data_IF_343885950305
#
_entry.id   IF_343885950305
#
_cell.length_a   1.000
_cell.length_b   1.000
_cell.length_c   1.000
_cell.angle_alpha   90.00
_cell.angle_beta   90.00
_cell.angle_gamma   90.00
#
_symmetry.space_group_name_H-M   'P 1'
#
loop_
_entity.id
_entity.type
_entity.pdbx_description
1 polymer ?
#
# COMPACT_ATOMS: atom_id res chain seq x y z
N UNK A 1 -8.32 5.41 -5.51
CA UNK A 1 -8.77 4.58 -5.28
C UNK A 1 -9.53 4.66 -3.68
N UNK A 2 -8.62 5.15 -2.61
CA UNK A 2 -8.85 5.52 -1.37
C UNK A 2 -9.63 7.12 -1.18
N UNK A 3 -9.01 7.87 -1.96
CA UNK A 3 -10.11 9.34 -2.17
C UNK A 3 -11.33 8.86 -2.32
N UNK A 4 -11.91 7.78 -3.24
CA UNK A 4 -13.21 7.74 -3.65
C UNK A 4 -13.54 7.04 -3.09
N UNK A 5 -13.06 6.03 -2.24
CA UNK A 5 -13.68 5.16 -0.84
C UNK A 5 -14.65 6.41 0.29
N UNK A 6 -13.15 7.10 0.66
CA UNK A 6 -13.51 8.48 1.52
C UNK A 6 -14.92 9.01 1.28
N UNK A 7 -15.17 9.94 -0.13
CA UNK A 7 -16.11 10.30 -0.86
C UNK A 7 -17.67 9.13 -0.79
N UNK A 8 -17.28 8.39 -1.54
CA UNK A 8 -18.67 7.59 -0.90
C UNK A 8 -18.96 7.11 0.88
N UNK A 9 -18.26 7.48 1.58
CA UNK A 9 -18.27 7.91 2.97
C UNK A 9 -18.68 8.79 3.51
N UNK A 10 -18.93 9.77 2.97
CA UNK A 10 -19.40 11.17 3.11
C UNK A 10 -18.34 12.44 3.89
N UNK A 11 -16.78 11.52 3.67
CA UNK A 11 -16.27 12.27 4.02
C UNK A 11 -15.05 12.86 2.89
N UNK A 12 -13.93 13.42 2.77
CA UNK A 12 -13.39 13.71 1.71
C UNK A 12 -11.56 13.83 1.76
N UNK A 13 -10.93 13.45 0.79
CA UNK A 13 -9.42 13.39 0.98
C UNK A 13 -8.86 14.21 -0.21
N UNK A 14 -7.88 14.53 0.10
CA UNK A 14 -6.77 15.79 -0.52
C UNK A 14 -5.69 14.62 -1.13
N UNK A 15 -4.91 14.35 -2.23
CA UNK A 15 -4.09 14.03 -2.37
C UNK A 15 -2.72 15.00 -2.86
N UNK A 16 -1.71 14.22 -2.81
CA UNK A 16 -0.08 14.84 -2.64
C UNK A 16 -0.15 16.47 -2.17
N UNK A 17 -0.27 17.26 -0.66
CA UNK A 17 -0.49 18.35 0.04
C UNK A 17 0.77 18.32 0.57
N UNK A 18 0.95 19.70 0.61
CA UNK A 18 2.44 19.80 1.57
C UNK A 18 2.38 19.89 3.06
N UNK A 19 3.43 19.23 3.58
CA UNK A 19 3.23 19.17 5.33
C UNK A 19 4.83 19.48 5.56
N UNK A 20 5.02 19.42 6.66
CA UNK A 20 6.64 19.52 7.32
C UNK A 20 6.56 18.26 7.99
N UNK A 21 7.97 18.29 7.39
CA UNK A 21 8.47 17.07 7.81
C UNK A 21 9.73 16.94 8.80
N UNK A 22 10.07 16.76 10.07
CA UNK A 22 11.10 16.40 10.82
C UNK A 22 12.02 15.15 9.93
N UNK A 23 13.24 16.21 10.00
CA UNK A 23 14.88 15.03 9.73
C UNK A 23 14.82 14.78 11.05
N UNK A 24 15.11 12.92 11.35
CA UNK A 24 15.08 12.20 12.22
C UNK A 24 16.36 12.42 13.02
N UNK A 25 17.33 13.96 12.82
CA UNK A 25 18.09 14.67 14.05
C UNK A 25 17.94 15.63 14.86
N UNK A 26 17.93 15.20 15.83
CA UNK A 26 17.62 16.32 16.90
C UNK A 26 17.98 18.00 16.80
N UNK A 27 18.72 18.32 15.73
CA UNK A 27 18.91 19.70 15.61
C UNK A 27 18.82 20.15 14.21
N UNK A 28 17.59 19.76 13.27
CA UNK A 28 18.01 20.27 11.76
C UNK A 28 16.48 20.73 11.36
N UNK A 29 16.33 21.78 11.19
CA UNK A 29 15.04 22.08 10.54
C UNK A 29 14.16 21.41 9.90
N UNK A 30 12.52 21.74 10.20
CA UNK A 30 11.28 21.03 9.27
C UNK A 30 11.68 21.32 8.00
N UNK A 31 12.25 20.35 7.15
CA UNK A 31 11.95 20.88 5.64
C UNK A 31 10.27 20.56 5.08
N UNK A 32 9.71 21.75 4.17
CA UNK A 32 8.63 21.58 3.58
C UNK A 32 8.96 19.91 2.45
N UNK A 33 7.81 18.92 2.70
CA UNK A 33 7.61 17.93 2.11
C UNK A 33 6.03 17.89 1.72
N UNK A 34 6.27 16.75 0.79
CA UNK A 34 4.51 16.65 0.41
C UNK A 34 4.27 14.77 1.37
N UNK A 35 2.96 14.91 1.39
CA UNK A 35 2.16 14.03 1.90
C UNK A 35 1.21 13.08 1.09
N UNK A 36 1.47 12.03 0.64
CA UNK A 36 0.41 11.24 -0.44
C UNK A 36 -0.89 11.60 -0.08
N UNK A 37 -1.76 11.62 0.59
CA UNK A 37 -2.77 11.65 1.06
C UNK A 37 -3.03 12.17 2.39
N UNK A 38 -4.24 12.73 2.55
CA UNK A 38 -5.07 13.03 3.58
C UNK A 38 -6.51 12.70 3.63
N UNK A 39 -6.58 12.15 4.44
CA UNK A 39 -8.50 11.87 4.55
C UNK A 39 -9.19 12.16 5.67
N UNK A 40 -10.19 12.55 5.91
CA UNK A 40 -11.31 12.64 6.58
C UNK A 40 -12.87 11.95 6.24
N UNK A 41 -12.97 10.79 7.69
CA UNK A 41 -14.30 10.36 7.65
C UNK A 41 -15.03 10.65 9.11
N UNK A 42 -16.04 11.00 8.93
CA UNK A 42 -16.53 11.11 10.29
C UNK A 42 -15.97 12.40 10.63
N UNK A 43 -15.49 11.96 12.26
CA UNK A 43 -14.93 13.03 12.68
C UNK A 43 -13.18 12.66 12.79
N UNK A 44 -12.62 11.49 12.03
CA UNK A 44 -11.40 11.06 11.65
C UNK A 44 -10.98 11.25 11.28
N UNK A 45 -9.64 11.97 11.16
CA UNK A 45 -8.55 12.48 10.49
C UNK A 45 -7.31 11.68 10.36
N UNK A 46 -6.75 11.49 8.85
CA UNK A 46 -5.87 10.45 8.34
C UNK A 46 -4.76 11.16 7.98
N UNK A 47 -3.46 10.88 7.76
CA UNK A 47 -2.45 11.21 6.64
C UNK A 47 -1.71 10.12 6.19
N UNK A 48 -1.47 10.03 5.42
CA UNK A 48 -1.00 8.54 4.77
C UNK A 48 0.45 9.05 3.89
N UNK A 49 0.92 7.99 3.87
CA UNK A 49 2.50 7.51 2.75
C UNK A 49 2.03 6.44 1.94
N UNK A 50 1.89 6.63 0.99
CA UNK A 50 1.63 5.29 0.29
C UNK A 50 2.72 4.45 -0.61
N UNK A 51 2.90 3.52 -0.51
CA UNK A 51 4.02 2.91 -1.57
C UNK A 51 3.51 1.98 -2.61
N UNK A 52 4.06 2.16 -3.54
CA UNK A 52 3.61 1.15 -4.49
C UNK A 52 4.46 -0.37 -5.24
N UNK A 53 4.04 -1.57 -5.24
CA UNK A 53 5.02 -2.79 -5.70
C UNK A 53 4.37 -3.57 -6.72
N UNK A 54 4.95 -3.84 -7.21
CA UNK A 54 4.98 -5.19 -8.25
C UNK A 54 5.46 -6.26 -7.54
N UNK A 55 5.01 -7.26 -7.67
CA UNK A 55 5.31 -8.35 -6.64
C UNK A 55 5.05 -9.37 -7.40
N UNK A 56 6.57 -10.46 -7.81
CA UNK A 56 6.44 -11.13 -8.47
C UNK A 56 5.70 -12.32 -7.32
N UNK A 57 4.48 -13.25 -8.24
CA UNK A 57 3.77 -14.34 -7.73
C UNK A 57 4.21 -15.77 -7.89
N UNK A 58 5.50 -15.73 -7.25
CA UNK A 58 6.14 -17.34 -7.37
C UNK A 58 5.65 -18.23 -6.22
N UNK A 59 6.43 -19.40 -6.55
CA UNK A 59 6.46 -20.72 -5.13
C UNK A 59 7.18 -19.75 -3.65
N UNK A 60 7.79 -18.97 -3.57
CA UNK A 60 8.41 -18.74 -2.28
C UNK A 60 7.95 -17.75 -2.01
N UNK A 61 7.34 -18.42 -0.88
CA UNK A 61 6.36 -17.44 -0.21
C UNK A 61 6.98 -16.77 1.01
N UNK A 62 8.55 -16.86 1.33
CA UNK A 62 9.47 -16.13 2.49
C UNK A 62 9.47 -14.48 1.32
N UNK A 63 10.31 -14.85 0.51
CA UNK A 63 10.84 -13.72 -0.62
C UNK A 63 9.78 -12.56 -0.70
N UNK A 64 8.38 -13.25 -0.88
CA UNK A 64 6.74 -12.11 -1.13
C UNK A 64 6.71 -11.82 -0.09
N UNK A 65 6.22 -12.04 1.35
CA UNK A 65 6.01 -12.02 2.84
C UNK A 65 7.40 -10.54 3.09
N UNK A 66 8.26 -10.83 2.60
CA UNK A 66 9.66 -10.30 2.94
C UNK A 66 9.72 -8.50 2.40
N UNK A 67 9.72 -8.65 0.80
CA UNK A 67 9.56 -7.72 -0.24
C UNK A 67 8.25 -6.82 0.04
N UNK A 68 6.82 -7.41 0.24
CA UNK A 68 5.46 -6.70 0.88
C UNK A 68 6.08 -6.00 2.55
N UNK A 69 6.59 -7.15 2.83
CA UNK A 69 6.94 -6.28 4.56
C UNK A 69 7.61 -4.90 4.56
N UNK A 70 8.83 -5.41 3.77
CA UNK A 70 9.76 -3.78 3.18
C UNK A 70 9.26 -2.71 3.28
N UNK A 71 8.66 -3.20 1.97
CA UNK A 71 7.60 -1.52 1.68
C UNK A 71 6.53 -1.32 2.12
N UNK A 72 6.36 -1.93 2.84
CA UNK A 72 4.90 -1.39 3.84
C UNK A 72 5.60 -0.71 4.55
N UNK A 73 7.02 -1.30 5.67
CA UNK A 73 8.10 -0.23 6.35
C UNK A 73 8.51 0.83 5.80
N UNK A 74 8.83 0.95 4.53
CA UNK A 74 8.94 2.15 3.94
C UNK A 74 8.08 3.25 3.79
N UNK A 75 6.46 2.94 3.76
CA UNK A 75 5.44 3.74 4.03
C UNK A 75 5.21 4.25 5.41
N UNK A 76 5.73 3.41 6.20
CA UNK A 76 5.26 3.56 7.39
C UNK A 76 7.08 4.87 8.32
N UNK A 77 7.59 4.51 7.70
CA UNK A 77 8.99 5.67 8.01
C UNK A 77 9.13 6.76 7.66
N UNK A 78 8.39 6.81 6.42
CA UNK A 78 8.11 7.81 5.51
C UNK A 78 7.06 9.30 6.34
N UNK A 79 5.64 7.98 7.01
CA UNK A 79 5.10 8.94 7.37
C UNK A 79 5.04 9.60 9.03
N UNK A 80 6.35 8.73 9.51
CA UNK A 80 6.55 8.91 11.02
C UNK A 80 6.77 9.96 11.13
N UNK A 81 7.74 11.16 9.91
CA UNK A 81 8.79 11.45 10.46
C UNK A 81 7.56 13.16 10.36
N UNK A 82 6.45 13.06 9.61
CA UNK A 82 5.49 13.93 9.51
C UNK A 82 5.11 14.59 10.63
N UNK A 83 5.22 15.57 11.40
CA UNK A 83 4.55 15.80 12.71
C UNK A 83 2.90 15.32 12.73
N UNK A 84 2.31 14.86 14.52
CA UNK A 84 1.14 14.76 14.67
C UNK A 84 0.26 16.32 15.00
N UNK A 85 -0.77 16.79 14.07
CA UNK A 85 -1.27 17.69 14.67
C UNK A 85 -2.84 17.08 14.77
N UNK A 86 -2.81 16.07 15.64
CA UNK A 86 -4.04 15.23 15.72
C UNK A 86 -5.14 13.97 14.76
N UNK A 87 -4.28 14.35 13.59
CA UNK A 87 -4.90 13.14 12.79
C UNK A 87 -3.72 11.57 13.21
N UNK A 88 -4.54 10.76 12.90
CA UNK A 88 -3.92 8.85 13.10
C UNK A 88 -3.12 9.43 11.60
N UNK A 89 -1.84 8.14 11.43
CA UNK A 89 -0.97 7.99 10.93
C UNK A 89 -1.24 6.66 10.32
N UNK A 90 -0.91 6.29 8.80
CA UNK A 90 -0.96 5.44 8.06
C UNK A 90 0.40 5.43 6.78
N UNK A 91 0.65 3.85 7.10
CA UNK A 91 1.68 3.43 5.88
C UNK A 91 0.78 2.51 5.29
N UNK A 92 0.69 2.92 3.72
CA UNK A 92 -0.23 2.69 2.84
C UNK A 92 0.59 1.75 2.11
N UNK A 93 0.60 0.41 1.33
CA UNK A 93 1.21 -0.32 0.45
C UNK A 93 0.10 -1.33 -0.75
N UNK A 94 0.45 -0.37 -1.92
CA UNK A 94 -0.56 -1.04 -2.50
C UNK A 94 0.56 -1.78 -4.06
N UNK A 95 -0.05 -3.27 -3.79
CA UNK A 95 0.70 -4.72 -4.46
C UNK A 95 -0.23 -4.91 -5.50
N UNK A 96 0.57 -5.10 -6.22
CA UNK A 96 -0.26 -6.12 -7.51
C UNK A 96 1.00 -7.09 -7.78
N UNK A 97 0.36 -8.59 -7.92
CA UNK A 97 1.18 -9.07 -8.19
C UNK A 97 1.32 -9.41 -9.59
N UNK A 98 2.52 -9.80 -10.27
CA UNK A 98 2.35 -10.39 -11.41
C UNK A 98 3.13 -11.31 -12.05
N UNK A 99 2.59 -12.59 -12.42
CA UNK A 99 2.63 -13.94 -13.23
C UNK A 99 3.22 -14.22 -14.72
N UNK A 100 4.22 -14.52 -14.54
CA UNK A 100 4.87 -14.79 -15.95
C UNK A 100 4.08 -15.11 -17.02
N UNK A 101 3.81 -15.08 -18.13
CA UNK A 101 3.21 -15.39 -18.89
C UNK A 101 3.26 -17.10 -19.32
N UNK A 102 4.17 -17.27 -19.43
CA UNK A 102 4.56 -18.92 -19.80
C UNK A 102 4.52 -19.98 -18.08
N UNK A 103 3.77 -19.30 -17.30
CA UNK A 103 2.86 -19.81 -16.36
C UNK A 103 1.55 -20.15 -16.00
N UNK A 104 0.39 -19.26 -17.10
CA UNK A 104 -0.55 -18.93 -17.19
C UNK A 104 -1.38 -20.09 -16.72
N UNK A 105 -1.11 -21.39 -17.13
CA UNK A 105 -2.10 -22.34 -16.63
C UNK A 105 -1.78 -22.64 -14.84
N UNK A 106 -0.92 -22.17 -14.46
CA UNK A 106 -0.87 -22.10 -13.07
C UNK A 106 -1.11 -20.53 -12.25
N UNK A 107 -2.13 -19.85 -12.92
CA UNK A 107 -2.06 -18.75 -12.40
C UNK A 107 -2.65 -18.48 -10.90
N UNK A 108 -3.58 -19.65 -10.62
CA UNK A 108 -4.53 -19.54 -9.55
C UNK A 108 -3.85 -20.08 -8.48
N UNK A 109 -3.06 -21.04 -8.77
CA UNK A 109 -2.02 -21.82 -7.40
C UNK A 109 -1.37 -20.83 -7.46
N UNK A 110 -0.58 -20.14 -8.39
CA UNK A 110 1.00 -18.85 -7.60
C UNK A 110 -0.04 -17.45 -7.23
N UNK A 111 -1.17 -16.83 -7.63
CA UNK A 111 -2.18 -16.33 -6.68
C UNK A 111 -2.22 -16.98 -5.68
N UNK A 112 -3.38 -17.82 -5.02
CA UNK A 112 -3.21 -18.56 -3.80
C UNK A 112 -1.93 -18.39 -2.96
N UNK A 113 -0.75 -18.62 -3.68
CA UNK A 113 0.21 -18.62 -2.91
C UNK A 113 0.94 -17.41 -2.36
N UNK A 114 0.52 -16.76 -3.60
CA UNK A 114 0.92 -14.64 -3.24
C UNK A 114 0.33 -14.20 -1.96
N UNK A 115 -1.71 -14.65 -2.00
CA UNK A 115 -2.23 -14.33 -1.36
C UNK A 115 -2.05 -14.59 0.25
N UNK A 116 -1.62 -15.98 0.49
CA UNK A 116 -0.96 -16.55 1.29
C UNK A 116 0.11 -15.94 2.04
N UNK A 117 1.07 -15.64 1.37
CA UNK A 117 1.99 -14.49 1.61
C UNK A 117 1.56 -13.22 2.24
N UNK A 118 0.80 -12.37 1.31
CA UNK A 118 0.70 -10.95 1.92
C UNK A 118 -0.42 -10.90 2.72
N UNK A 119 -1.12 -12.02 3.27
CA UNK A 119 -2.18 -12.25 4.46
C UNK A 119 -1.10 -12.28 6.09
N UNK A 120 0.42 -12.89 5.70
CA UNK A 120 0.79 -13.34 6.47
C UNK A 120 1.66 -12.00 7.09
N UNK A 121 1.47 -10.92 6.34
CA UNK A 121 1.62 -9.36 6.37
C UNK A 121 1.47 -8.85 7.40
N UNK A 122 2.45 -8.22 8.94
CA UNK A 122 1.85 -8.01 9.92
C UNK A 122 1.50 -6.42 9.37
N UNK A 123 0.23 -6.24 9.53
CA UNK A 123 -1.02 -4.83 9.11
C UNK A 123 -2.11 -4.69 9.87
N UNK A 124 -2.72 -3.39 10.22
CA UNK A 124 -3.69 -2.88 10.44
C UNK A 124 -4.86 -3.92 10.02
N UNK A 125 -4.62 -3.76 8.62
CA UNK A 125 -5.92 -4.18 7.59
C UNK A 125 -5.46 -4.63 5.71
N UNK A 126 -6.15 -5.22 5.52
CA UNK A 126 -5.65 -5.51 4.51
C UNK A 126 -7.27 -5.89 3.10
N UNK A 127 -7.49 -5.63 1.98
CA UNK A 127 -8.09 -5.81 1.36
C UNK A 127 -7.52 -6.29 -0.54
N UNK A 128 -8.18 -7.00 -0.94
CA UNK A 128 -7.51 -7.39 -2.35
C UNK A 128 -9.08 -7.62 -3.20
N UNK A 129 -8.39 -7.55 -4.32
CA UNK A 129 -9.10 -8.04 -5.70
C UNK A 129 -8.62 -8.82 -6.47
N UNK A 130 -9.41 -9.62 -6.95
CA UNK A 130 -8.82 -10.62 -8.44
C UNK A 130 -9.67 -11.12 -9.00
N UNK A 131 -10.13 -10.26 -9.74
CA UNK A 131 -11.27 -11.06 -10.89
C UNK A 131 -10.57 -11.55 -11.79
N UNK A 132 -11.43 -13.07 -11.70
CA UNK A 132 -10.88 -13.94 -13.05
C UNK A 132 -11.24 -13.43 -14.53
N UNK A 133 -12.20 -12.26 -14.63
CA UNK A 133 -12.22 -11.69 -16.00
C UNK A 133 -11.53 -10.97 -16.08
N UNK A 134 -11.05 -10.09 -14.93
CA UNK A 134 -10.53 -8.85 -16.09
C UNK A 134 -8.48 -9.24 -15.43
N UNK A 135 -7.98 -10.13 -16.03
CA UNK A 135 -6.91 -10.60 -15.82
C UNK A 135 -5.97 -9.18 -16.83
N UNK A 136 -5.62 -8.81 -16.49
CA UNK A 136 -4.60 -7.38 -17.10
C UNK A 136 -3.29 -8.24 -17.83
N UNK A 137 -2.92 -7.78 -19.22
CA UNK A 137 -1.83 -8.94 -19.65
C UNK A 137 -1.04 -7.37 -19.92
N UNK A 138 -0.18 -7.35 -19.58
CA UNK A 138 0.98 -6.46 -20.34
C UNK A 138 2.41 -6.86 -20.32
N UNK A 139 2.86 -6.81 -21.22
CA UNK A 139 4.09 -7.74 -21.99
C UNK A 139 3.92 -9.04 -21.56
N UNK A 140 4.89 -9.50 -21.23
CA UNK A 140 5.61 -10.89 -20.62
C UNK A 140 4.51 -11.04 -19.78
N UNK A 141 3.85 -10.54 -18.53
CA UNK A 141 3.13 -10.74 -17.36
C UNK A 141 1.71 -10.45 -17.28
N UNK A 142 0.65 -11.77 -16.90
CA UNK A 142 -0.44 -11.24 -16.37
C UNK A 142 -0.82 -10.94 -14.72
N UNK A 143 -0.97 -9.93 -14.71
CA UNK A 143 -1.83 -8.79 -13.62
C UNK A 143 -2.80 -9.30 -13.12
N UNK A 144 -3.44 -10.01 -12.30
CA UNK A 144 -4.32 -10.67 -12.18
C UNK A 144 -5.43 -9.34 -10.87
N UNK A 145 -4.96 -8.58 -10.63
CA UNK A 145 -5.62 -7.53 -9.61
C UNK A 145 -4.79 -7.00 -8.58
N UNK A 146 -5.15 -6.60 -7.88
CA UNK A 146 -4.24 -5.50 -6.83
C UNK A 146 -4.74 -5.72 -5.38
N UNK A 147 -3.64 -5.55 -4.30
CA UNK A 147 -3.99 -5.85 -3.24
C UNK A 147 -3.69 -4.44 -2.41
N UNK A 148 -4.37 -3.87 -0.90
CA UNK A 148 -4.01 -2.84 -0.23
C UNK A 148 -3.68 -3.74 0.92
N UNK A 149 -2.37 -3.19 1.64
CA UNK A 149 -2.68 -3.23 3.05
C UNK A 149 -2.10 -2.15 3.89
N UNK A 150 -2.43 -1.94 4.79
CA UNK A 150 -2.86 -0.43 5.51
C UNK A 150 -1.68 -1.10 7.22
N UNK A 151 -0.99 0.15 7.77
CA UNK A 151 -0.42 0.06 8.59
C UNK A 151 -0.72 1.79 9.40
N UNK A 152 -1.16 1.14 10.90
CA UNK A 152 -1.45 2.63 11.41
C UNK A 152 -0.71 2.27 12.69
N UNK A 153 -0.50 3.70 12.86
CA UNK A 153 0.85 4.01 14.10
C UNK A 153 0.72 5.00 14.53
#
# INVERSE_FOLDING_TARGET
MLAGAAWRMGGFAFEEFAADKKTGKKRRPTFRGRVDLYLKVGRQQYIAEAKYCWSGATSVRPATTQNLTNRLQEAVEDIRIVPRNGQRKLGILFATPYIAKSRKARVDELLNTWIAAMTSVKCSCSAWVFPAESRYISGLAICPGAAVLIKEI
#
